data_IF_831218650932
#
_entry.id   IF_831218650932
#
_cell.length_a   1.000
_cell.length_b   1.000
_cell.length_c   1.000
_cell.angle_alpha   90.00
_cell.angle_beta   90.00
_cell.angle_gamma   90.00
#
_symmetry.space_group_name_H-M   'P 1'
#
loop_
_entity.id
_entity.type
_entity.pdbx_description
1 polymer ?
#
# COMPACT_ATOMS: atom_id res chain seq x y z
N UNK A 1 10.59 2.35 13.23
CA UNK A 1 8.88 1.66 12.88
C UNK A 1 8.95 0.44 13.54
N UNK A 2 7.13 0.61 14.52
CA UNK A 2 6.95 -0.47 15.37
C UNK A 2 5.47 -0.33 15.20
N UNK A 3 5.26 -1.49 16.60
CA UNK A 3 3.40 -2.04 16.36
C UNK A 3 2.93 -0.53 16.95
N UNK A 4 3.48 0.25 18.31
CA UNK A 4 2.33 1.33 18.37
C UNK A 4 2.57 2.52 17.33
N UNK A 5 3.25 2.54 16.48
CA UNK A 5 2.70 3.12 15.37
C UNK A 5 2.03 2.94 13.85
N UNK A 6 1.72 1.52 14.25
CA UNK A 6 0.79 0.63 13.58
C UNK A 6 -0.40 0.62 13.81
N UNK A 7 -0.82 0.21 15.34
CA UNK A 7 -1.51 -0.21 16.24
C UNK A 7 -2.66 0.94 16.50
N UNK A 8 -3.19 1.69 15.22
CA UNK A 8 -3.63 2.44 14.81
C UNK A 8 -4.93 2.46 13.99
N UNK A 9 -6.24 3.14 14.10
CA UNK A 9 -6.44 2.89 12.78
C UNK A 9 -6.39 3.69 11.02
N UNK A 10 -6.58 2.89 10.28
CA UNK A 10 -5.90 2.59 9.01
C UNK A 10 -5.60 4.54 8.69
N UNK A 11 -6.54 5.06 8.08
CA UNK A 11 -6.78 6.64 7.92
C UNK A 11 -5.71 7.25 9.10
N UNK A 12 -5.09 6.87 10.21
CA UNK A 12 -4.21 7.48 10.93
C UNK A 12 -3.09 6.94 10.72
N UNK A 13 -3.02 6.13 10.78
CA UNK A 13 -2.04 4.72 9.87
C UNK A 13 -1.24 5.69 8.38
N UNK A 14 -2.16 6.09 7.30
CA UNK A 14 -1.67 5.78 5.95
C UNK A 14 -1.20 7.13 5.72
N UNK A 15 -1.15 8.46 6.22
CA UNK A 15 -0.32 9.32 6.22
C UNK A 15 1.05 9.52 6.62
N UNK A 16 1.23 8.44 8.02
CA UNK A 16 2.31 8.26 8.52
C UNK A 16 3.26 7.85 7.85
N UNK A 17 3.14 6.26 6.91
CA UNK A 17 3.60 5.61 6.27
C UNK A 17 4.44 6.16 4.89
N UNK A 18 3.86 7.41 4.30
CA UNK A 18 4.58 8.42 3.45
C UNK A 18 6.09 8.55 4.29
N UNK A 19 6.85 8.20 3.28
CA UNK A 19 8.07 8.26 3.43
C UNK A 19 8.51 7.04 3.92
N UNK A 20 8.06 6.33 4.89
CA UNK A 20 8.57 5.12 5.01
C UNK A 20 9.03 4.22 4.29
N UNK A 21 10.17 3.35 4.21
CA UNK A 21 10.61 2.40 3.56
C UNK A 21 9.68 1.13 3.35
N UNK A 22 10.21 0.19 2.23
CA UNK A 22 9.43 -1.18 2.30
C UNK A 22 10.79 -1.68 1.73
N UNK A 23 11.26 -2.81 2.27
CA UNK A 23 12.50 -3.35 1.98
C UNK A 23 12.34 -4.54 1.17
N UNK A 24 12.75 -5.52 0.09
CA UNK A 24 12.71 -6.51 0.08
C UNK A 24 14.07 -7.22 -0.16
N UNK A 25 14.34 -8.55 0.45
CA UNK A 25 15.87 -8.65 0.75
C UNK A 25 15.83 -10.15 -0.16
N UNK A 26 15.69 -10.14 -2.11
CA UNK A 26 15.78 -11.98 -2.46
C UNK A 26 17.31 -12.03 -2.85
N UNK A 27 17.16 -12.97 -3.11
CA UNK A 27 18.77 -13.52 -3.60
C UNK A 27 19.19 -13.10 -4.91
N UNK A 28 18.55 -12.37 -5.77
CA UNK A 28 18.95 -12.08 -6.65
C UNK A 28 19.42 -10.61 -6.49
N UNK A 29 19.11 -9.52 -5.38
CA UNK A 29 19.57 -8.58 -5.21
C UNK A 29 18.01 -8.10 -3.71
N UNK A 30 18.74 -6.58 -3.47
CA UNK A 30 17.75 -6.20 -2.76
C UNK A 30 17.09 -4.85 -3.08
N UNK A 31 16.17 -4.93 -2.98
CA UNK A 31 15.25 -3.53 -3.53
C UNK A 31 14.81 -2.64 -2.33
N UNK A 32 14.62 -1.59 -2.14
CA UNK A 32 14.05 -0.85 -1.37
C UNK A 32 13.22 0.25 -1.76
N UNK A 33 12.26 0.48 -1.49
CA UNK A 33 11.28 1.44 -2.38
C UNK A 33 10.43 2.63 -0.83
N UNK A 34 10.97 3.80 -1.33
CA UNK A 34 10.25 4.38 0.10
C UNK A 34 8.52 4.99 -0.25
N UNK A 35 7.56 4.77 0.42
CA UNK A 35 6.72 5.05 0.06
C UNK A 35 5.87 6.63 0.14
N UNK A 36 5.48 6.66 -1.59
CA UNK A 36 4.69 8.08 -1.55
C UNK A 36 3.49 8.10 -1.66
N UNK A 37 2.73 7.13 -2.21
CA UNK A 37 1.21 6.93 -1.69
C UNK A 37 0.66 5.68 -1.09
N UNK A 38 -0.25 6.00 -0.02
CA UNK A 38 -1.29 5.18 0.27
C UNK A 38 -2.64 4.92 0.29
N UNK A 39 -3.46 4.07 0.44
CA UNK A 39 -5.20 3.96 0.61
C UNK A 39 -5.40 3.61 1.89
N UNK A 40 -6.08 4.09 2.91
CA UNK A 40 -6.79 3.37 3.87
C UNK A 40 -8.13 2.32 3.75
N UNK A 41 -8.02 1.31 4.21
CA UNK A 41 -9.00 0.81 4.14
C UNK A 41 -9.46 0.19 5.65
N UNK A 42 -10.93 0.40 6.08
CA UNK A 42 -11.63 0.37 7.72
C UNK A 42 -12.34 -0.63 7.88
N UNK A 43 -11.89 -2.02 7.30
CA UNK A 43 -12.82 -3.10 7.59
C UNK A 43 -14.14 -3.40 6.92
N UNK A 44 -14.90 -3.62 7.92
CA UNK A 44 -16.18 -4.52 8.52
C UNK A 44 -16.85 -2.29 8.32
N UNK A 45 -16.18 -1.61 8.63
CA UNK A 45 -16.73 -0.18 7.98
C UNK A 45 -16.68 0.44 6.88
N UNK A 46 -16.36 -0.33 5.95
CA UNK A 46 -15.61 0.95 4.29
C UNK A 46 -15.81 -0.19 3.72
N UNK A 47 -17.08 -0.44 2.55
CA UNK A 47 -18.10 -0.83 1.77
C UNK A 47 -17.19 -1.21 0.30
N UNK A 48 -15.53 -0.72 0.24
CA UNK A 48 -14.69 -0.71 -0.58
C UNK A 48 -13.24 -1.78 -0.58
N UNK A 49 -13.74 -2.07 1.04
CA UNK A 49 -12.32 -3.17 2.04
C UNK A 49 -12.83 -4.36 1.40
N UNK A 50 -11.81 -4.97 0.90
CA UNK A 50 -11.99 -6.92 1.28
C UNK A 50 -12.79 -7.37 2.22
N UNK A 51 -12.95 -6.60 3.88
CA UNK A 51 -13.37 -7.42 4.91
C UNK A 51 -14.55 -6.29 5.11
N UNK A 52 -15.24 -5.83 4.34
CA UNK A 52 -16.66 -5.39 4.77
C UNK A 52 -17.44 -6.36 4.64
N UNK A 53 -17.46 -7.65 3.99
CA UNK A 53 -18.43 -8.75 4.52
C UNK A 53 -17.76 -9.43 4.96
N UNK A 54 -17.08 -9.31 6.27
CA UNK A 54 -16.46 -9.97 7.24
C UNK A 54 -14.97 -10.97 6.65
N UNK A 55 -14.76 -11.87 7.81
CA UNK A 55 -13.37 -12.73 7.59
C UNK A 55 -14.04 -14.01 6.82
N UNK A 56 -12.93 -13.87 5.84
CA UNK A 56 -12.21 -15.02 4.58
C UNK A 56 -11.67 -15.50 4.53
N UNK A 57 -10.97 -16.82 4.11
CA UNK A 57 -9.64 -17.67 3.92
C UNK A 57 -8.78 -16.58 3.30
N UNK A 58 -9.24 -15.99 2.40
CA UNK A 58 -8.42 -15.01 1.68
C UNK A 58 -8.02 -13.73 2.24
N UNK A 59 -8.67 -12.77 3.16
CA UNK A 59 -8.53 -11.75 3.74
C UNK A 59 -8.06 -11.81 5.40
N UNK A 60 -7.76 -13.45 5.89
CA UNK A 60 -7.69 -13.50 6.37
C UNK A 60 -6.40 -12.71 7.77
N UNK A 61 -5.24 -12.42 6.57
CA UNK A 61 -4.10 -11.92 7.44
C UNK A 61 -4.54 -10.48 7.87
N UNK A 62 -5.87 -10.05 7.12
CA UNK A 62 -6.10 -8.52 7.93
C UNK A 62 -6.43 -8.37 8.79
N UNK A 63 -6.90 -9.57 9.55
CA UNK A 63 -7.50 -9.93 10.86
C UNK A 63 -6.61 -10.09 12.47
N UNK A 64 -5.31 -10.09 11.20
CA UNK A 64 -3.86 -10.29 12.34
C UNK A 64 -3.58 -8.98 13.03
N UNK A 65 -2.36 -9.38 13.58
CA UNK A 65 -1.63 -8.51 14.41
C UNK A 65 -0.90 -7.36 13.60
N UNK A 66 -0.77 -5.88 13.67
CA UNK A 66 -0.73 -4.62 12.80
C UNK A 66 0.56 -5.33 11.90
N UNK A 67 1.03 -4.30 11.24
CA UNK A 67 2.15 -4.83 10.99
C UNK A 67 2.56 -6.34 9.82
N UNK A 68 1.74 -6.98 10.05
CA UNK A 68 1.84 -8.17 8.65
C UNK A 68 1.37 -7.73 7.40
N UNK A 69 1.83 -8.78 6.89
CA UNK A 69 1.87 -7.82 5.09
C UNK A 69 0.55 -8.80 4.37
N UNK A 70 -0.42 -8.33 4.04
CA UNK A 70 -1.78 -8.78 3.45
C UNK A 70 -1.23 -8.41 1.70
N UNK A 71 -1.37 -9.47 1.31
CA UNK A 71 -1.30 -9.40 -0.31
C UNK A 71 -2.18 -10.28 -1.24
N UNK A 72 -2.44 -9.72 -2.22
CA UNK A 72 -3.59 -10.73 -3.03
C UNK A 72 -3.65 -10.11 -4.61
N UNK A 73 -3.94 -10.79 -5.51
CA UNK A 73 -3.91 -10.28 -6.98
C UNK A 73 -5.26 -9.56 -6.98
N UNK A 74 -4.76 -8.26 -7.84
CA UNK A 74 -5.91 -7.23 -8.42
C UNK A 74 -6.31 -7.53 -9.85
N UNK A 75 -7.79 -8.35 -9.79
CA UNK A 75 -8.23 -8.27 -10.95
C UNK A 75 -7.59 -9.79 -11.50
N UNK A 76 -7.29 -10.51 -11.01
CA UNK A 76 -5.93 -11.85 -10.96
C UNK A 76 -4.70 -11.39 -12.16
N UNK A 77 -4.64 -10.12 -12.53
CA UNK A 77 -3.42 -9.75 -12.99
C UNK A 77 -2.20 -8.98 -12.51
N UNK A 78 -2.31 -8.06 -11.13
CA UNK A 78 -0.79 -7.86 -10.57
C UNK A 78 -1.20 -8.12 -8.97
N UNK A 79 -0.14 -8.14 -8.02
CA UNK A 79 0.16 -8.35 -6.66
C UNK A 79 0.04 -6.60 -6.28
N UNK A 80 -0.75 -6.46 -4.94
CA UNK A 80 -1.18 -5.89 -4.40
C UNK A 80 -0.71 -5.73 -2.97
N UNK A 81 0.29 -4.64 -2.05
CA UNK A 81 0.53 -5.59 -0.61
C UNK A 81 -0.14 -3.93 0.13
N UNK A 82 -0.67 -4.81 1.24
CA UNK A 82 -0.92 -3.86 2.51
C UNK A 82 -0.35 -3.99 3.37
N UNK A 83 -0.30 -2.94 4.76
CA UNK A 83 -0.03 -3.01 6.19
C UNK A 83 -1.03 -3.53 6.66
N UNK A 84 -1.35 -4.26 7.57
CA UNK A 84 -2.07 -4.41 8.62
C UNK A 84 -1.93 -3.51 9.26
N UNK A 85 -3.51 -3.24 10.02
CA UNK A 85 -3.26 -2.24 10.69
C UNK A 85 -4.14 -2.16 11.96
N UNK A 86 -4.11 -1.41 13.28
CA UNK A 86 -4.84 -1.57 14.37
C UNK A 86 -4.97 -2.58 15.47
N UNK A 87 -5.71 -2.48 16.01
CA UNK A 87 -5.95 -3.99 16.97
C UNK A 87 -6.04 -5.48 16.16
N UNK A 88 -5.58 -6.46 16.71
CA UNK A 88 -5.82 -7.40 16.02
C UNK A 88 -7.35 -7.81 16.34
N UNK A 89 -7.75 -8.60 15.34
CA UNK A 89 -9.10 -9.53 14.96
C UNK A 89 -10.11 -8.14 14.71
N UNK A 90 -9.49 -6.82 14.63
CA UNK A 90 -9.98 -6.06 13.57
C UNK A 90 -9.47 -6.09 12.16
N UNK A 91 -10.27 -5.73 10.82
CA UNK A 91 -9.23 -6.10 9.54
C UNK A 91 -9.42 -4.73 9.30
N UNK A 92 -8.21 -3.86 9.75
CA UNK A 92 -7.60 -2.58 9.32
C UNK A 92 -6.60 -2.67 8.26
N UNK A 93 -6.39 -2.03 7.17
CA UNK A 93 -4.89 -2.56 6.60
C UNK A 93 -5.18 -1.06 5.68
N UNK A 94 -3.92 -0.69 5.42
CA UNK A 94 -2.83 0.43 4.52
C UNK A 94 -2.57 -0.33 2.98
N UNK A 95 -3.22 -0.26 1.97
CA UNK A 95 -2.70 -0.29 0.79
C UNK A 95 -1.35 0.03 0.45
N UNK A 96 -0.34 0.10 0.04
CA UNK A 96 0.62 1.05 -0.51
C UNK A 96 0.80 0.83 -2.20
N UNK A 97 0.62 1.88 -2.41
CA UNK A 97 0.06 2.16 -4.04
C UNK A 97 1.18 2.56 -4.86
N UNK A 98 2.03 3.29 -4.31
CA UNK A 98 3.51 3.96 -5.52
C UNK A 98 4.67 4.34 -3.99
N UNK A 99 5.66 4.51 -4.67
CA UNK A 99 7.17 4.90 -3.84
C UNK A 99 7.89 5.33 -5.02
N UNK A 100 9.09 5.50 -4.67
CA UNK A 100 10.16 6.14 -5.44
C UNK A 100 11.03 5.09 -4.53
N UNK A 101 11.84 4.31 -5.92
CA UNK A 101 12.89 3.37 -5.48
C UNK A 101 14.32 4.14 -5.15
N UNK A 102 14.63 3.68 -3.74
CA UNK A 102 16.11 4.24 -2.91
C UNK A 102 17.15 3.36 -3.33
N UNK A 103 16.50 1.86 -3.68
CA UNK A 103 17.85 0.96 -3.29
C UNK A 103 17.81 0.05 -4.43
N UNK A 104 18.37 -0.75 -5.63
CA UNK A 104 18.18 -1.59 -6.40
C UNK A 104 17.24 -1.47 -7.63
N UNK A 105 17.80 -0.23 -8.29
CA UNK A 105 17.18 0.45 -9.44
C UNK A 105 17.60 -0.67 -10.20
N UNK A 106 18.38 -1.21 -10.74
CA UNK A 106 18.81 -2.09 -12.31
C UNK A 106 17.66 -2.93 -11.94
N UNK A 107 17.67 -3.77 -10.27
CA UNK A 107 17.07 -5.04 -10.47
C UNK A 107 15.19 -4.74 -10.57
N UNK A 108 14.77 -3.35 -9.86
CA UNK A 108 13.53 -3.17 -10.09
C UNK A 108 13.13 -2.77 -11.51
N UNK A 109 14.15 -2.30 -12.32
CA UNK A 109 14.03 -2.02 -13.79
C UNK A 109 14.11 -3.37 -14.70
N UNK A 110 14.84 -4.34 -14.33
CA UNK A 110 14.91 -5.71 -14.73
C UNK A 110 13.44 -6.30 -14.82
N UNK A 111 13.06 -5.81 -13.46
CA UNK A 111 11.63 -6.35 -13.05
C UNK A 111 10.59 -6.01 -13.89
N UNK A 112 10.71 -4.44 -14.01
CA UNK A 112 9.26 -3.40 -14.64
C UNK A 112 9.39 -3.44 -16.09
N UNK A 113 11.02 -4.04 -16.94
CA UNK A 113 11.27 -3.37 -18.08
C UNK A 113 12.32 -2.39 -18.34
N UNK A 114 13.24 -2.40 -19.17
CA UNK A 114 14.45 -1.61 -18.97
C UNK A 114 13.77 -0.26 -19.15
N UNK A 115 12.98 -0.08 -20.59
CA UNK A 115 12.62 1.29 -20.79
C UNK A 115 11.81 2.16 -19.71
N UNK A 116 11.52 1.57 -18.75
CA UNK A 116 10.60 2.02 -17.40
C UNK A 116 11.41 2.97 -17.04
N UNK A 117 10.74 4.42 -17.28
CA UNK A 117 11.19 6.09 -16.57
C UNK A 117 11.50 5.55 -14.74
N UNK A 118 12.60 5.97 -13.99
CA UNK A 118 12.43 5.85 -12.92
C UNK A 118 11.56 5.87 -12.10
N UNK A 119 10.71 7.42 -12.34
CA UNK A 119 9.88 7.76 -11.79
C UNK A 119 8.43 7.04 -11.81
N UNK A 120 8.24 5.75 -12.68
CA UNK A 120 7.39 5.43 -13.24
C UNK A 120 7.95 3.42 -13.21
N UNK A 121 9.06 3.25 -12.30
CA UNK A 121 9.02 1.73 -11.64
C UNK A 121 8.20 1.79 -10.64
N UNK A 122 7.92 2.33 -9.59
CA UNK A 122 7.12 1.87 -9.00
C UNK A 122 5.98 2.57 -8.67
N UNK A 123 4.91 3.36 -9.57
CA UNK A 123 3.73 4.04 -9.75
C UNK A 123 2.69 3.44 -9.69
N UNK A 124 1.84 3.13 -8.48
CA UNK A 124 0.71 2.29 -8.53
C UNK A 124 0.82 0.80 -7.98
N UNK A 125 -0.21 0.31 -7.36
CA UNK A 125 0.09 -0.65 -6.66
C UNK A 125 0.57 -2.23 -7.15
N UNK A 126 0.30 -2.38 -8.38
CA UNK A 126 0.85 -3.47 -9.11
C UNK A 126 2.09 -3.09 -9.48
N UNK A 127 2.21 -2.15 -9.79
CA UNK A 127 3.76 -2.05 -10.53
C UNK A 127 4.91 -1.99 -9.27
N UNK A 128 4.20 -1.14 -7.97
CA UNK A 128 5.22 -1.16 -6.77
C UNK A 128 5.68 -2.50 -6.25
N UNK A 129 4.42 -3.50 -6.34
CA UNK A 129 4.43 -5.28 -5.81
C UNK A 129 5.49 -5.48 -7.06
N UNK A 130 5.66 -5.57 -7.99
CA UNK A 130 6.34 -5.49 -9.43
C UNK A 130 7.68 -5.00 -9.38
N UNK A 131 8.27 -4.08 -8.65
CA UNK A 131 9.42 -3.51 -8.75
C UNK A 131 10.21 -4.04 -7.99
N UNK A 132 9.57 -3.99 -6.27
CA UNK A 132 10.30 -4.50 -4.90
C UNK A 132 9.79 -6.31 -4.96
N UNK A 133 9.18 -7.17 -6.01
CA UNK A 133 9.67 -8.53 -6.08
C UNK A 133 7.99 -9.18 -5.33
N UNK A 134 7.29 -8.22 -4.74
CA UNK A 134 6.10 -8.93 -3.80
C UNK A 134 5.50 -9.92 -4.96
N UNK A 135 5.11 -10.85 -4.02
CA UNK A 135 4.16 -12.40 -4.76
C UNK A 135 3.11 -13.17 -3.58
N UNK A 136 3.02 -13.56 -3.74
CA UNK A 136 1.67 -14.55 -3.00
C UNK A 136 2.56 -14.99 -2.02
N UNK A 137 4.02 -15.45 -1.82
CA UNK A 137 4.62 -15.98 -1.26
C UNK A 137 5.00 -15.11 -0.18
N UNK A 138 4.64 -13.82 0.20
CA UNK A 138 5.17 -12.96 1.10
C UNK A 138 4.06 -12.21 1.92
N UNK A 139 2.87 -13.34 1.67
CA UNK A 139 1.59 -12.65 2.41
C UNK A 139 1.75 -13.59 3.87
N UNK A 140 0.98 -12.65 4.86
CA UNK A 140 1.36 -12.43 6.10
C UNK A 140 2.61 -12.72 6.64
N UNK A 141 3.66 -11.86 5.87
CA UNK A 141 5.05 -11.99 6.13
C UNK A 141 4.39 -10.81 7.88
N UNK A 142 5.20 -10.60 8.69
CA UNK A 142 6.34 -9.45 9.52
C UNK A 142 6.69 -9.16 9.22
N UNK A 143 6.51 -7.49 8.78
CA UNK A 143 7.35 -6.78 8.41
C UNK A 143 7.88 -6.17 9.35
N UNK A 144 7.90 -6.10 10.41
CA UNK A 144 8.75 -5.48 11.76
C UNK A 144 9.85 -6.41 12.43
N UNK A 145 9.27 -7.83 11.76
CA UNK A 145 10.60 -8.75 12.82
C UNK A 145 11.94 -8.80 11.94
N UNK A 146 11.98 -8.47 10.78
CA UNK A 146 13.65 -8.23 9.89
C UNK A 146 13.49 -9.39 9.43
N UNK A 147 13.14 -9.79 8.34
CA UNK A 147 12.24 -10.73 7.93
C UNK A 147 13.09 -9.99 6.23
N UNK A 148 13.07 -11.13 5.30
CA UNK A 148 12.99 -10.89 3.86
C UNK A 148 12.42 -9.73 3.46
N UNK A 149 11.00 -9.43 4.00
CA UNK A 149 10.19 -8.08 3.51
C UNK A 149 10.33 -7.37 5.45
N UNK A 150 10.77 -6.15 5.15
CA UNK A 150 11.32 -5.30 5.80
C UNK A 150 10.58 -3.97 5.88
N UNK A 151 9.59 -3.31 7.28
CA UNK A 151 9.50 -1.86 7.17
C UNK A 151 10.08 -1.03 8.27
N UNK A 152 10.82 -0.21 7.58
CA UNK A 152 11.38 0.73 8.10
C UNK A 152 11.17 1.92 8.22
N UNK A 153 11.51 3.15 8.75
CA UNK A 153 11.12 4.41 8.76
C UNK A 153 12.37 5.32 7.69
N UNK A 154 12.27 6.47 7.19
CA UNK A 154 12.58 6.57 5.98
C UNK A 154 12.37 8.15 6.49
N UNK A 155 12.93 8.90 5.66
CA UNK A 155 12.93 10.66 5.59
C UNK A 155 11.63 11.28 6.12
N UNK A 156 11.79 12.12 7.24
CA UNK A 156 10.65 13.20 7.66
C UNK A 156 9.50 13.20 6.43
N UNK A 157 8.76 13.04 6.30
CA UNK A 157 7.77 14.01 5.50
C UNK A 157 7.54 14.91 5.96
N UNK A 158 7.27 16.64 5.77
CA UNK A 158 6.70 17.62 6.29
C UNK A 158 5.39 17.40 6.00
N UNK A 159 4.31 17.60 6.88
CA UNK A 159 2.94 17.59 6.88
C UNK A 159 2.11 18.57 5.40
N UNK A 160 3.21 19.35 5.39
CA UNK A 160 2.87 20.93 4.22
C UNK A 160 2.44 20.12 2.68
N UNK A 161 3.11 18.65 2.65
CA UNK A 161 3.32 17.91 1.12
C UNK A 161 2.26 17.03 1.21
N UNK A 162 1.62 16.48 2.42
CA UNK A 162 0.82 15.39 2.53
C UNK A 162 -0.75 15.96 2.35
N UNK A 163 -1.42 14.97 0.90
CA UNK A 163 -2.68 15.38 0.68
C UNK A 163 -3.22 15.02 0.86
N UNK A 164 -4.80 14.52 1.08
CA UNK A 164 -5.61 13.63 1.36
C UNK A 164 -6.31 13.77 -0.09
N UNK A 165 -7.15 12.43 -0.31
CA UNK A 165 -8.22 12.51 -1.35
C UNK A 165 -8.90 10.97 -1.79
N UNK A 166 -9.97 11.36 -2.56
CA UNK A 166 -10.62 9.64 -3.04
C UNK A 166 -9.63 8.87 -3.66
N UNK A 167 -9.62 7.78 -3.20
CA UNK A 167 -9.22 6.40 -3.30
C UNK A 167 -9.33 6.16 -4.69
N UNK A 168 -8.66 5.83 -5.87
CA UNK A 168 -8.32 5.70 -6.94
C UNK A 168 -9.32 3.50 -7.51
N UNK A 169 -9.79 3.91 -8.03
CA UNK A 169 -10.35 2.94 -8.82
C UNK A 169 -11.75 2.10 -7.81
N UNK A 170 -11.96 2.06 -6.71
CA UNK A 170 -12.67 1.95 -5.75
C UNK A 170 -14.61 2.17 -6.48
N UNK A 171 -15.55 1.62 -6.37
CA UNK A 171 -16.51 1.75 -7.15
C UNK A 171 -17.85 2.16 -5.76
N UNK A 172 -17.15 1.87 -4.38
CA UNK A 172 -18.12 1.81 -3.33
C UNK A 172 -17.07 3.34 -2.11
N UNK A 173 -18.15 3.58 -1.66
CA UNK A 173 -17.34 4.69 -0.82
C UNK A 173 -15.88 5.59 -1.35
N UNK A 174 -16.13 5.91 -3.01
CA UNK A 174 -15.15 6.17 -3.64
C UNK A 174 -14.95 7.91 -3.58
N UNK A 175 -16.19 8.25 -2.93
CA UNK A 175 -16.12 9.64 -2.26
C UNK A 175 -14.88 10.18 -1.07
N UNK A 176 -14.92 9.26 -0.35
CA UNK A 176 -14.60 9.12 1.09
C UNK A 176 -12.52 9.33 0.48
N UNK A 177 -12.03 10.30 1.58
CA UNK A 177 -10.98 10.98 1.15
C UNK A 177 -9.76 10.30 2.04
N UNK A 178 -9.95 8.99 2.04
CA UNK A 178 -8.91 7.64 2.00
C UNK A 178 -7.36 7.32 1.35
N UNK A 179 -7.16 7.87 0.50
CA UNK A 179 -6.21 8.01 -0.32
C UNK A 179 -4.84 9.16 -0.06
N UNK A 180 -3.85 9.20 0.48
CA UNK A 180 -3.17 9.85 1.18
C UNK A 180 -1.54 9.66 0.16
N UNK A 181 -1.22 11.20 -0.35
CA UNK A 181 0.10 10.70 -1.39
C UNK A 181 0.89 12.40 -1.35
N UNK A 182 1.91 12.62 -1.35
CA UNK A 182 2.78 13.53 -1.40
C UNK A 182 3.00 14.60 -2.52
N UNK A 183 2.53 15.81 -2.09
CA UNK A 183 2.25 16.62 -3.61
C UNK A 183 3.01 16.93 -4.33
N UNK A 184 3.29 17.32 -5.63
CA UNK A 184 3.89 17.40 -6.13
C UNK A 184 5.40 16.24 -6.76
N UNK A 185 5.12 15.26 -6.19
CA UNK A 185 6.18 13.43 -6.63
C UNK A 185 5.41 13.22 -7.68
N UNK A 186 6.45 13.32 -8.48
CA UNK A 186 6.18 12.62 -9.68
C UNK A 186 5.78 10.84 -10.13
N UNK A 187 6.19 10.25 -8.23
CA UNK A 187 6.05 8.89 -8.07
C UNK A 187 5.04 8.38 -7.97
N UNK A 188 3.49 9.54 -7.67
CA UNK A 188 2.25 9.73 -7.03
C UNK A 188 1.56 9.29 -8.29
N UNK A 189 0.88 8.23 -7.93
CA UNK A 189 0.11 7.73 -9.66
C UNK A 189 -0.81 8.21 -9.48
N UNK A 190 -1.86 8.29 -10.96
CA UNK A 190 -2.68 9.13 -11.11
C UNK A 190 -3.97 8.43 -10.44
N UNK A 191 -4.80 9.83 -10.38
CA UNK A 191 -6.12 9.63 -9.66
C UNK A 191 -7.04 8.79 -11.48
N UNK A 192 -8.24 8.18 -11.11
CA UNK A 192 -8.75 7.39 -11.48
C UNK A 192 -10.30 6.84 -11.16
N UNK A 193 -11.41 7.39 -11.14
CA UNK A 193 -12.66 7.09 -10.36
C UNK A 193 -12.89 5.75 -11.49
N UNK A 194 -13.54 4.79 -10.43
CA UNK A 194 -14.24 3.71 -11.14
C UNK A 194 -15.34 4.23 -11.92
N UNK A 195 -15.31 3.39 -13.25
CA UNK A 195 -16.42 3.13 -14.32
C UNK A 195 -17.45 2.50 -13.75
N UNK A 196 -17.42 1.84 -12.62
CA UNK A 196 -18.86 1.41 -11.87
C UNK A 196 -19.01 2.47 -10.97
N UNK A 197 -18.42 3.84 -10.14
CA UNK A 197 -18.97 4.37 -9.56
C UNK A 197 -20.63 4.95 -9.52
N UNK A 198 -21.11 4.83 -8.34
CA UNK A 198 -22.20 5.76 -8.79
C UNK A 198 -22.31 7.08 -8.17
N UNK A 199 -22.79 8.10 -8.65
CA UNK A 199 -23.13 9.56 -7.90
C UNK A 199 -22.99 9.01 -6.06
N UNK A 200 -22.50 9.82 -5.28
CA UNK A 200 -22.84 9.71 -3.66
C UNK A 200 -24.47 10.30 -3.91
N UNK A 201 -25.17 9.86 -2.93
CA UNK A 201 -26.26 10.52 -2.73
C UNK A 201 -26.24 11.98 -1.85
N UNK A 202 -26.89 12.59 -2.61
CA UNK A 202 -26.80 13.78 -2.28
C UNK A 202 -25.67 15.16 -3.00
N UNK A 203 -25.28 14.68 -4.00
CA UNK A 203 -24.44 15.64 -5.51
C UNK A 203 -25.57 15.72 -6.65
#
# INVERSE_FOLDING_TARGET
MDVGNLAHPAEEVAPRLLGAVLTHEAPEGTVSIAITETEAYSGSADPASHAYRGRTPRNAVMFGPAGHLYVYRSHGLHWCANVVTGAEGTATAVLIRAGRVVEGEDLARERRGAKVETARLARGPGNFCQALGITAEHQGANLLGGARVALSEGEPVPAALVRAGPRVGVSKAHDWQHRFYLAGDPTVSAYRLSPRAKPSAGA
#
